data_IF_118111878455
#
_entry.id   IF_118111878455
#
_cell.length_a   1.000
_cell.length_b   1.000
_cell.length_c   1.000
_cell.angle_alpha   90.00
_cell.angle_beta   90.00
_cell.angle_gamma   90.00
#
_symmetry.space_group_name_H-M   'P 1'
#
loop_
_entity.id
_entity.type
_entity.pdbx_description
1 polymer ?
#
# COMPACT_ATOMS: atom_id res chain seq x y z
N UNK A 1 -47.13 30.08 -10.45
CA UNK A 1 -47.26 29.20 -9.28
C UNK A 1 -46.65 28.47 -9.15
N UNK A 2 -45.80 28.17 -8.25
CA UNK A 2 -44.76 26.75 -8.35
C UNK A 2 -45.13 25.45 -7.40
N UNK A 3 -45.08 24.04 -7.82
CA UNK A 3 -45.35 23.13 -7.89
C UNK A 3 -43.90 22.63 -7.04
N UNK A 4 -43.64 22.14 -6.02
CA UNK A 4 -42.93 21.89 -4.99
C UNK A 4 -42.80 20.29 -5.25
N UNK A 5 -41.35 19.70 -5.08
CA UNK A 5 -41.80 18.15 -5.33
C UNK A 5 -40.00 18.16 -4.45
N UNK A 6 -40.52 17.21 -3.75
CA UNK A 6 -39.83 16.82 -2.27
C UNK A 6 -38.30 15.90 -2.84
N UNK A 7 -37.48 16.36 -2.22
CA UNK A 7 -36.12 15.52 -2.36
C UNK A 7 -35.79 14.84 -1.54
N UNK A 8 -35.24 13.56 -1.44
CA UNK A 8 -35.09 12.70 -0.67
C UNK A 8 -33.35 12.46 -0.70
N UNK A 9 -32.74 12.56 0.60
CA UNK A 9 -31.48 12.56 0.63
C UNK A 9 -30.99 11.11 0.14
N UNK A 10 -30.10 11.01 -0.75
CA UNK A 10 -29.09 9.92 -0.75
C UNK A 10 -27.76 10.09 -0.36
N UNK A 11 -27.87 9.05 1.03
CA UNK A 11 -26.54 9.32 1.45
C UNK A 11 -24.97 7.93 1.21
N UNK A 12 -24.62 8.46 -0.59
CA UNK A 12 -24.39 7.03 -1.06
C UNK A 12 -23.01 7.84 -1.34
N UNK A 13 -21.87 8.26 -0.92
CA UNK A 13 -20.57 8.88 -1.59
C UNK A 13 -20.08 8.26 -1.97
N UNK A 14 -20.55 8.01 -3.64
CA UNK A 14 -18.99 8.19 -4.46
C UNK A 14 -18.38 9.70 -4.21
N UNK A 15 -17.24 9.78 -4.07
CA UNK A 15 -16.46 11.20 -4.24
C UNK A 15 -16.27 11.60 -5.70
N UNK A 16 -16.35 10.20 -6.75
CA UNK A 16 -16.69 10.33 -8.21
C UNK A 16 -17.74 11.43 -8.73
N UNK A 17 -18.81 11.33 -8.04
CA UNK A 17 -20.19 12.39 -8.25
C UNK A 17 -20.07 13.08 -7.52
N UNK A 18 -19.06 14.06 -6.73
CA UNK A 18 -19.19 15.47 -6.76
C UNK A 18 -18.99 16.61 -7.84
N UNK A 19 -19.58 17.24 -7.81
CA UNK A 19 -19.57 18.39 -8.63
C UNK A 19 -17.89 18.76 -8.17
N UNK A 20 -17.37 19.58 -9.85
CA UNK A 20 -16.12 19.91 -9.76
C UNK A 20 -15.95 21.15 -8.48
N UNK A 21 -17.12 22.11 -8.35
CA UNK A 21 -16.84 22.94 -7.16
C UNK A 21 -16.38 22.07 -5.62
N UNK A 22 -16.91 21.15 -5.37
CA UNK A 22 -16.67 20.63 -4.15
C UNK A 22 -15.11 19.63 -3.88
N UNK A 23 -14.70 19.30 -5.35
CA UNK A 23 -13.74 18.93 -5.42
C UNK A 23 -12.69 20.03 -5.53
N UNK A 24 -12.47 20.96 -5.97
CA UNK A 24 -11.83 22.48 -5.58
C UNK A 24 -11.97 22.66 -4.04
N UNK A 25 -13.15 22.81 -3.50
CA UNK A 25 -12.86 22.91 -1.41
C UNK A 25 -11.88 21.97 -1.13
N UNK A 26 -11.95 20.46 -1.49
CA UNK A 26 -11.62 19.59 -0.49
C UNK A 26 -10.20 19.88 -1.03
N UNK A 27 -9.44 20.45 -2.01
CA UNK A 27 -7.85 20.89 -2.86
C UNK A 27 -7.39 21.79 -2.11
N UNK A 28 -8.48 22.52 -0.84
CA UNK A 28 -8.03 23.62 0.14
C UNK A 28 -7.25 23.30 1.52
N UNK A 29 -7.88 21.94 1.96
CA UNK A 29 -6.93 21.52 3.15
C UNK A 29 -5.21 20.97 2.88
N UNK A 30 -4.51 21.58 3.37
CA UNK A 30 -3.03 21.53 3.26
C UNK A 30 -2.55 20.47 4.43
N UNK A 31 -1.91 19.66 4.13
CA UNK A 31 -1.21 18.39 5.13
C UNK A 31 0.27 19.11 5.72
N UNK A 32 0.12 19.37 7.41
CA UNK A 32 0.99 20.32 7.43
C UNK A 32 1.97 19.13 8.42
N UNK A 33 3.38 19.24 8.16
CA UNK A 33 3.78 18.38 8.70
C UNK A 33 5.37 18.78 9.10
N UNK A 34 4.60 18.57 10.36
CA UNK A 34 5.95 18.92 11.87
C UNK A 34 7.11 17.92 12.33
N UNK A 35 6.61 16.71 12.25
CA UNK A 35 7.56 15.76 12.54
C UNK A 35 7.40 14.31 11.93
N UNK A 36 7.62 13.39 12.43
CA UNK A 36 7.31 11.64 12.19
C UNK A 36 6.09 11.34 12.12
N UNK A 37 5.62 11.84 13.44
CA UNK A 37 3.91 11.45 13.70
C UNK A 37 3.17 11.79 12.73
N UNK A 38 3.39 12.69 11.55
CA UNK A 38 2.23 13.65 10.83
C UNK A 38 2.54 12.25 9.55
N UNK A 39 3.46 11.23 9.70
CA UNK A 39 3.29 10.20 8.67
C UNK A 39 2.18 9.30 9.18
N UNK A 40 1.21 9.63 8.45
CA UNK A 40 -0.02 8.38 9.56
C UNK A 40 -0.80 7.83 7.92
N UNK A 41 -1.21 6.62 8.04
CA UNK A 41 -2.50 6.48 6.82
C UNK A 41 -3.02 7.18 6.27
N UNK A 42 -3.90 8.20 7.14
CA UNK A 42 -4.67 8.94 7.04
C UNK A 42 -3.96 10.53 6.12
N UNK A 43 -3.10 10.57 6.96
CA UNK A 43 -2.00 11.74 6.18
C UNK A 43 -1.69 11.08 4.73
N UNK A 44 -1.68 9.73 4.70
CA UNK A 44 -1.03 9.40 3.38
C UNK A 44 -2.13 9.14 2.45
N UNK A 45 -3.39 9.05 2.60
CA UNK A 45 -4.29 8.71 1.79
C UNK A 45 -4.71 10.37 1.42
N UNK A 46 -4.94 10.99 2.19
CA UNK A 46 -5.10 12.52 2.26
C UNK A 46 -3.78 13.33 0.64
N UNK A 47 -3.03 12.73 0.94
CA UNK A 47 -2.09 13.29 -0.10
C UNK A 47 -2.27 12.35 -1.24
N UNK A 48 -2.30 10.32 -1.06
CA UNK A 48 -2.08 10.02 -2.07
C UNK A 48 -3.33 9.85 -3.17
N UNK A 49 -4.14 9.56 -2.37
CA UNK A 49 -5.90 9.92 -2.66
C UNK A 49 -6.35 11.04 -3.36
N UNK A 50 -6.68 11.90 -2.53
CA UNK A 50 -7.36 13.10 -2.73
C UNK A 50 -6.09 14.08 -3.34
N UNK A 51 -5.21 13.73 -3.26
CA UNK A 51 -4.28 15.00 -4.01
C UNK A 51 -4.05 16.37 -3.31
N UNK A 52 -4.29 16.60 -1.80
CA UNK A 52 -3.77 17.80 -0.69
C UNK A 52 -2.55 17.84 -1.03
N UNK A 53 -1.77 19.16 -1.05
CA UNK A 53 -0.87 19.45 -1.35
C UNK A 53 -0.31 19.31 0.45
N UNK A 54 1.23 19.16 0.59
CA UNK A 54 1.88 19.01 1.63
C UNK A 54 3.06 19.94 2.45
N UNK A 55 2.90 20.87 3.24
CA UNK A 55 3.83 21.84 3.80
C UNK A 55 4.41 21.38 4.57
N UNK A 56 5.49 21.59 5.11
CA UNK A 56 7.00 21.68 5.77
C UNK A 56 6.55 22.83 6.94
N UNK A 57 5.93 22.57 8.57
CA UNK A 57 5.56 22.85 9.48
C UNK A 57 6.85 23.47 10.05
N UNK A 58 6.67 24.76 10.83
CA UNK A 58 7.79 25.45 11.91
C UNK A 58 8.83 25.01 12.10
N UNK A 59 7.80 24.02 12.71
CA UNK A 59 9.08 22.64 13.86
C UNK A 59 9.62 21.88 13.34
N UNK A 60 9.26 21.16 11.93
CA UNK A 60 10.10 20.81 11.16
C UNK A 60 11.66 21.10 10.49
N UNK A 61 10.98 22.72 9.70
CA UNK A 61 12.40 23.21 9.74
C UNK A 61 13.14 23.47 10.42
N UNK A 62 12.89 23.91 11.88
CA UNK A 62 13.86 24.66 12.36
C UNK A 62 14.66 23.24 13.32
N UNK A 63 13.84 21.74 13.23
CA UNK A 63 14.81 20.61 13.58
C UNK A 63 15.80 20.42 12.32
N UNK A 64 15.31 20.72 11.05
CA UNK A 64 15.96 20.36 9.99
C UNK A 64 17.27 21.59 9.89
N UNK A 65 17.30 22.78 10.02
CA UNK A 65 17.89 23.87 10.08
C UNK A 65 19.02 23.42 11.05
N UNK A 66 18.52 23.13 12.27
CA UNK A 66 19.85 23.19 13.55
C UNK A 66 20.45 21.69 12.90
N UNK A 67 19.81 20.69 12.97
CA UNK A 67 20.92 19.56 12.59
C UNK A 67 21.31 19.80 11.18
N UNK A 68 21.35 20.98 10.14
CA UNK A 68 22.35 20.70 9.10
C UNK A 68 23.10 21.68 9.93
N UNK A 69 23.03 22.88 10.69
CA UNK A 69 23.92 23.58 11.18
C UNK A 69 25.16 22.58 12.33
N UNK A 70 24.32 21.39 12.80
CA UNK A 70 25.22 20.23 13.77
C UNK A 70 26.55 19.78 12.70
N UNK A 71 25.56 19.46 11.49
CA UNK A 71 26.42 18.54 10.16
C UNK A 71 27.42 19.10 9.57
N UNK A 72 27.11 20.46 9.54
CA UNK A 72 28.19 21.12 9.15
C UNK A 72 29.41 21.41 9.79
N UNK A 73 29.32 21.73 11.09
CA UNK A 73 30.15 21.92 12.26
C UNK A 73 31.12 20.61 11.90
N UNK A 74 30.38 19.45 11.83
CA UNK A 74 30.78 17.40 12.00
C UNK A 74 32.10 17.67 10.68
N UNK A 75 31.66 18.23 9.66
CA UNK A 75 32.18 18.30 8.60
C UNK A 75 33.16 18.81 8.15
N UNK A 76 33.02 19.83 9.19
CA UNK A 76 34.37 20.86 8.91
C UNK A 76 35.59 20.70 9.67
N UNK A 77 35.18 20.18 10.84
CA UNK A 77 35.79 19.70 11.88
C UNK A 77 37.09 18.28 11.41
N UNK A 78 36.59 17.39 10.02
CA UNK A 78 37.53 16.63 9.69
C UNK A 78 36.52 16.29 8.29
N UNK A 79 36.95 17.22 6.89
CA UNK A 79 36.65 16.90 6.23
C UNK A 79 36.98 15.62 5.31
N UNK A 80 38.14 15.23 5.56
CA UNK A 80 38.88 13.96 4.91
C UNK A 80 37.90 12.36 5.50
N UNK A 81 37.21 12.94 6.98
CA UNK A 81 36.54 12.00 7.51
C UNK A 81 35.56 11.28 6.19
N UNK A 82 35.41 9.22 6.28
CA UNK A 82 34.89 9.12 5.59
C UNK A 82 33.48 9.49 5.94
N UNK A 83 32.70 9.73 5.09
CA UNK A 83 30.98 9.91 4.97
C UNK A 83 30.31 9.64 3.75
N UNK A 84 29.40 8.43 3.78
CA UNK A 84 29.18 7.72 2.16
C UNK A 84 28.27 9.22 1.43
N UNK A 85 28.33 9.10 0.63
CA UNK A 85 27.73 10.01 -0.57
C UNK A 85 27.75 11.79 -0.28
N UNK A 86 28.83 11.99 0.78
CA UNK A 86 29.03 13.37 1.17
C UNK A 86 30.59 13.35 1.27
N UNK A 87 31.65 12.98 1.62
CA UNK A 87 33.03 12.88 1.13
C UNK A 87 33.53 11.95 0.99
N UNK A 88 32.34 10.67 0.11
CA UNK A 88 32.56 9.77 -0.37
C UNK A 88 31.71 9.90 -1.91
N UNK A 89 32.44 8.94 -2.64
CA UNK A 89 31.15 8.34 -4.00
C UNK A 89 30.18 7.73 -3.29
N UNK A 90 29.31 7.37 -4.27
CA UNK A 90 28.01 6.92 -4.13
C UNK A 90 28.03 4.79 -4.87
N UNK A 91 27.68 4.13 -4.26
CA UNK A 91 27.06 3.04 -5.46
C UNK A 91 28.86 2.21 -5.03
N UNK A 92 29.12 1.36 -6.67
CA UNK A 92 30.74 0.55 -6.68
C UNK A 92 31.19 1.73 -6.28
N UNK A 93 31.31 3.40 -6.75
CA UNK A 93 32.20 4.43 -6.53
C UNK A 93 32.09 4.43 -5.11
N UNK A 94 32.05 3.89 -4.10
CA UNK A 94 31.68 4.48 -2.47
C UNK A 94 33.08 4.55 -2.04
N UNK A 95 34.54 3.75 -2.13
CA UNK A 95 35.48 3.75 -1.87
C UNK A 95 36.12 4.91 -1.88
N UNK A 96 36.05 5.86 -3.09
CA UNK A 96 36.49 7.13 -4.06
C UNK A 96 36.35 8.05 -3.07
N UNK A 97 37.45 8.72 -2.16
CA UNK A 97 37.14 9.44 -1.34
C UNK A 97 36.78 11.19 -1.92
N UNK A 98 36.08 12.33 -1.79
CA UNK A 98 36.25 13.52 -2.95
C UNK A 98 36.98 14.32 -2.00
N UNK A 99 37.86 15.08 -2.80
CA UNK A 99 38.40 15.97 -1.98
C UNK A 99 37.84 17.51 -1.70
N UNK A 100 38.04 18.02 -0.55
CA UNK A 100 36.93 18.90 -0.02
C UNK A 100 37.02 19.69 -0.77
N UNK A 101 37.64 20.01 -1.79
CA UNK A 101 37.32 21.82 -2.45
C UNK A 101 36.51 21.24 -4.05
N UNK A 102 35.81 19.56 -4.30
CA UNK A 102 35.39 18.83 -4.66
C UNK A 102 33.88 18.57 -4.55
N UNK A 103 33.57 18.36 -3.29
CA UNK A 103 32.72 17.78 -2.61
C UNK A 103 31.33 18.76 -2.74
N UNK A 104 31.21 20.10 -3.42
CA UNK A 104 30.21 20.51 -3.49
C UNK A 104 29.82 20.50 -4.72
N UNK A 105 30.71 21.10 -5.76
CA UNK A 105 30.99 20.10 -7.05
C UNK A 105 30.62 19.21 -7.20
N UNK A 106 30.61 18.07 -6.69
CA UNK A 106 29.94 16.51 -6.44
C UNK A 106 28.52 16.44 -6.08
N UNK A 107 27.92 17.19 -5.42
CA UNK A 107 26.73 17.10 -4.66
C UNK A 107 25.37 17.98 -5.85
N UNK A 108 26.33 19.24 -6.71
CA UNK A 108 25.68 19.40 -7.70
C UNK A 108 25.49 18.28 -8.51
N UNK A 109 27.13 17.59 -9.36
CA UNK A 109 27.00 17.05 -10.27
C UNK A 109 26.42 15.96 -10.46
N UNK A 110 25.80 15.28 -9.01
CA UNK A 110 24.68 14.50 -8.48
C UNK A 110 23.93 13.95 -9.32
N UNK A 111 24.18 14.07 -10.74
CA UNK A 111 22.83 13.85 -11.70
C UNK A 111 22.48 12.49 -12.17
N UNK A 112 20.84 12.50 -11.76
CA UNK A 112 20.48 11.15 -12.59
C UNK A 112 20.31 11.34 -14.12
N UNK A 113 21.70 11.64 -14.58
CA UNK A 113 21.94 11.01 -15.52
C UNK A 113 22.25 9.68 -16.29
N UNK A 114 21.17 9.37 -17.04
CA UNK A 114 21.25 8.13 -17.33
C UNK A 114 20.21 7.24 -17.78
N UNK A 115 20.76 6.86 -19.29
CA UNK A 115 19.51 5.64 -19.37
C UNK A 115 19.17 4.66 -18.43
N UNK A 116 20.05 4.55 -17.30
CA UNK A 116 19.63 3.55 -16.42
C UNK A 116 18.70 3.86 -15.29
N UNK A 117 17.86 5.35 -15.69
CA UNK A 117 16.62 5.88 -15.15
C UNK A 117 15.31 5.30 -16.53
N UNK A 118 15.24 4.71 -17.36
CA UNK A 118 14.50 3.55 -18.25
C UNK A 118 14.28 2.83 -17.61
N UNK A 119 12.68 2.51 -17.39
CA UNK A 119 12.13 1.66 -17.06
C UNK A 119 12.09 0.55 -18.30
N UNK A 120 11.86 -1.19 -17.99
CA UNK A 120 11.93 -2.29 -18.86
C UNK A 120 10.86 -2.49 -19.62
N UNK A 121 9.50 -1.50 -19.30
CA UNK A 121 8.21 -1.60 -20.64
C UNK A 121 7.30 -2.20 -19.76
N UNK A 122 7.11 -2.38 -18.26
CA UNK A 122 6.11 -3.33 -17.31
C UNK A 122 5.03 -1.96 -17.17
N UNK A 123 5.00 -0.70 -17.65
CA UNK A 123 4.14 -0.28 -17.21
C UNK A 123 4.63 0.72 -15.76
N UNK A 124 3.90 1.69 -15.84
CA UNK A 124 3.86 2.90 -14.42
C UNK A 124 3.10 2.56 -13.40
N UNK A 125 3.97 2.82 -12.12
CA UNK A 125 2.70 3.06 -10.99
C UNK A 125 2.10 3.84 -11.19
N UNK A 126 0.77 3.71 -10.24
CA UNK A 126 -0.42 5.06 -10.36
C UNK A 126 -0.25 6.08 -10.36
N UNK A 127 -0.24 7.15 -10.45
CA UNK A 127 0.13 8.82 -9.79
C UNK A 127 -0.42 8.71 -7.95
N UNK A 128 -1.30 8.03 -7.81
CA UNK A 128 -1.32 8.28 -6.57
C UNK A 128 -0.12 7.43 -5.62
N UNK A 129 0.05 6.34 -5.92
CA UNK A 129 1.39 5.72 -5.14
C UNK A 129 2.71 6.80 -5.47
N UNK A 130 2.58 7.45 -6.38
CA UNK A 130 4.16 8.51 -6.58
C UNK A 130 3.85 9.80 -5.98
N UNK A 131 2.91 9.97 -5.63
CA UNK A 131 2.22 11.08 -4.64
C UNK A 131 2.79 10.56 -3.40
N UNK A 132 2.29 9.42 -2.94
CA UNK A 132 2.71 8.27 -1.75
C UNK A 132 4.17 8.36 -1.65
N UNK A 133 4.98 7.91 -2.33
CA UNK A 133 6.49 8.01 -2.62
C UNK A 133 6.94 9.31 -2.01
N UNK A 134 6.86 10.26 -2.56
CA UNK A 134 7.21 11.57 -2.56
C UNK A 134 7.09 11.72 -1.01
N UNK A 135 5.21 11.79 -0.61
CA UNK A 135 5.26 12.02 1.09
C UNK A 135 6.09 11.27 1.89
N UNK A 136 6.29 9.68 1.32
CA UNK A 136 6.47 8.88 2.45
C UNK A 136 8.80 9.18 2.80
N UNK A 137 8.76 9.92 1.50
CA UNK A 137 10.06 10.57 1.25
C UNK A 137 10.62 11.61 2.15
N UNK A 138 9.63 12.96 2.05
CA UNK A 138 9.49 13.84 3.13
C UNK A 138 9.79 13.37 4.65
N UNK A 139 9.31 12.12 5.27
CA UNK A 139 9.94 11.41 6.63
C UNK A 139 11.17 11.33 6.88
N UNK A 140 12.20 11.19 6.31
CA UNK A 140 13.53 11.03 6.44
C UNK A 140 14.02 12.48 6.68
N UNK A 141 13.49 13.69 5.77
CA UNK A 141 13.75 14.70 6.23
C UNK A 141 13.65 15.62 7.82
N UNK A 142 12.61 15.56 7.92
CA UNK A 142 11.60 16.76 9.10
C UNK A 142 11.86 16.46 10.55
N UNK A 143 12.96 15.53 10.68
CA UNK A 143 13.19 15.03 12.29
C UNK A 143 15.02 15.68 11.93
N UNK A 144 15.71 15.74 10.81
CA UNK A 144 16.98 16.43 10.80
C UNK A 144 17.92 15.43 10.12
N UNK A 145 17.66 14.03 10.63
CA UNK A 145 18.45 12.79 10.41
C UNK A 145 19.11 12.59 8.82
N UNK A 146 18.31 13.52 7.88
CA UNK A 146 18.57 13.63 6.30
C UNK A 146 20.09 14.39 6.11
N UNK A 147 20.26 15.37 7.06
CA UNK A 147 21.26 16.22 7.51
C UNK A 147 20.96 17.32 6.09
N UNK A 148 20.38 17.26 5.45
CA UNK A 148 19.50 18.11 4.25
C UNK A 148 19.17 19.50 4.64
N UNK A 149 19.35 20.82 3.82
CA UNK A 149 18.57 21.94 4.20
C UNK A 149 16.95 21.51 3.96
N UNK A 150 16.35 22.82 4.73
CA UNK A 150 14.89 22.36 4.54
C UNK A 150 14.10 22.83 3.37
N UNK A 151 15.15 23.50 2.98
CA UNK A 151 14.34 24.25 1.42
C UNK A 151 14.76 22.94 0.39
N UNK A 152 15.37 21.80 0.76
CA UNK A 152 15.30 20.74 -0.12
C UNK A 152 13.87 19.88 0.32
N UNK A 153 13.32 19.70 1.65
CA UNK A 153 12.23 19.17 1.86
C UNK A 153 10.74 19.70 1.12
N UNK A 154 11.12 21.38 1.20
CA UNK A 154 10.17 22.07 0.48
C UNK A 154 9.99 21.94 -0.86
N UNK A 155 11.34 21.58 -1.21
CA UNK A 155 11.04 21.60 -3.11
C UNK A 155 10.03 20.04 -3.35
N UNK A 156 11.05 19.33 -2.29
CA UNK A 156 10.10 17.62 -2.71
C UNK A 156 8.74 17.73 -2.77
N UNK A 157 8.05 18.35 -1.72
CA UNK A 157 6.61 18.64 -1.30
C UNK A 157 6.07 19.49 -2.31
N UNK A 158 6.80 20.50 -2.78
CA UNK A 158 6.40 21.33 -3.93
C UNK A 158 6.01 20.12 -5.16
N UNK A 159 6.64 19.30 -5.43
CA UNK A 159 6.71 18.79 -6.34
C UNK A 159 5.13 17.95 -6.81
N UNK A 160 3.58 18.08 -5.50
CA UNK A 160 2.83 17.42 -5.78
C UNK A 160 2.19 18.41 -5.37
N UNK A 161 2.21 19.62 -6.02
CA UNK A 161 1.84 20.64 -6.46
C UNK A 161 1.62 20.43 -8.29
N UNK A 162 2.25 19.73 -9.07
CA UNK A 162 2.66 19.78 -10.71
C UNK A 162 2.38 18.22 -10.97
N UNK A 163 2.60 18.35 -12.24
CA UNK A 163 2.66 17.09 -13.28
C UNK A 163 3.23 16.24 -12.19
N UNK A 164 3.20 14.52 -11.78
CA UNK A 164 4.21 13.88 -11.52
C UNK A 164 4.98 12.96 -12.78
N UNK A 165 6.29 12.77 -12.06
CA UNK A 165 6.98 11.76 -13.33
C UNK A 165 6.46 10.41 -12.90
N UNK A 166 6.63 9.85 -14.90
CA UNK A 166 6.18 8.63 -14.52
C UNK A 166 7.25 7.46 -13.97
N UNK A 167 7.42 6.83 -12.60
CA UNK A 167 7.91 5.87 -12.02
C UNK A 167 7.77 4.26 -12.22
N UNK A 168 8.62 3.82 -13.75
CA UNK A 168 8.31 2.24 -13.46
C UNK A 168 7.75 1.55 -12.61
N UNK A 169 7.22 0.09 -13.15
CA UNK A 169 6.92 -0.83 -12.08
C UNK A 169 7.96 -1.49 -12.20
N UNK A 170 8.99 -1.86 -13.19
CA UNK A 170 9.96 -2.94 -12.88
C UNK A 170 11.43 -2.24 -13.03
N UNK A 171 11.21 -0.87 -12.17
CA UNK A 171 12.67 -0.26 -12.25
C UNK A 171 13.30 -0.44 -11.47
N UNK A 172 13.30 -1.39 -10.51
CA UNK A 172 14.19 -2.03 -8.59
C UNK A 172 15.46 -2.80 -9.45
N UNK A 173 16.24 -2.25 -9.43
CA UNK A 173 17.41 -2.76 -9.57
C UNK A 173 18.42 -2.38 -8.35
N UNK A 174 19.16 -3.26 -7.61
CA UNK A 174 19.80 -3.12 -6.09
C UNK A 174 19.65 -3.01 -5.07
N UNK A 175 20.25 -2.74 -4.18
CA UNK A 175 19.94 -2.91 -2.90
C UNK A 175 19.28 -1.71 -2.21
N UNK A 176 19.36 -0.75 -2.58
CA UNK A 176 18.61 0.59 -2.25
C UNK A 176 17.43 0.85 -3.22
N UNK A 177 16.67 1.55 -3.15
CA UNK A 177 15.80 2.32 -4.06
C UNK A 177 15.99 3.79 -4.35
N UNK A 178 17.09 4.23 -4.82
CA UNK A 178 17.85 4.50 -5.49
C UNK A 178 16.92 5.22 -7.51
N UNK A 179 16.66 4.13 -8.09
CA UNK A 179 16.38 4.12 -9.15
C UNK A 179 15.00 4.85 -9.33
N UNK A 180 13.78 4.17 -8.62
CA UNK A 180 12.58 4.71 -8.48
C UNK A 180 12.44 5.86 -8.37
N UNK A 181 13.28 6.21 -7.12
CA UNK A 181 13.78 7.68 -6.35
C UNK A 181 14.10 9.12 -7.89
N UNK A 182 15.01 8.34 -8.28
CA UNK A 182 15.41 8.92 -9.68
C UNK A 182 14.55 9.17 -10.63
N UNK A 183 13.48 8.59 -10.53
CA UNK A 183 12.12 8.97 -11.22
C UNK A 183 11.45 10.02 -10.65
N UNK A 184 11.17 9.75 -9.69
CA UNK A 184 10.38 10.87 -8.50
C UNK A 184 10.85 12.27 -9.00
N UNK A 185 12.48 12.18 -8.93
CA UNK A 185 13.12 13.15 -9.12
C UNK A 185 13.38 14.06 -10.44
N UNK A 186 12.85 13.58 -11.95
CA UNK A 186 12.95 14.02 -12.63
C UNK A 186 12.49 15.44 -13.32
N UNK A 187 13.52 16.45 -12.92
CA UNK A 187 13.09 17.92 -13.44
C UNK A 187 13.28 18.51 -11.96
N UNK A 188 13.57 17.94 -10.74
CA UNK A 188 13.80 18.52 -9.55
C UNK A 188 15.46 19.18 -9.97
N UNK A 189 15.26 20.66 -9.13
CA UNK A 189 16.30 21.51 -9.36
C UNK A 189 17.41 20.64 -8.78
N UNK A 190 19.10 20.27 -9.22
CA UNK A 190 20.23 20.13 -8.71
C UNK A 190 21.49 21.19 -8.64
N UNK A 191 20.84 22.49 -9.30
CA UNK A 191 22.11 23.17 -9.74
C UNK A 191 22.52 23.91 -8.44
N UNK A 192 21.89 24.01 -7.28
CA UNK A 192 22.21 24.99 -6.04
C UNK A 192 22.37 24.19 -5.11
N UNK A 193 22.63 22.57 -5.04
CA UNK A 193 22.82 21.67 -4.01
C UNK A 193 23.99 21.84 -3.31
N UNK A 194 23.91 21.66 -1.53
CA UNK A 194 25.39 21.38 -1.04
C UNK A 194 25.81 20.17 -0.54
N UNK A 195 26.73 20.75 -0.15
CA UNK A 195 27.32 19.16 0.42
C UNK A 195 26.05 18.40 1.82
N UNK A 196 25.87 16.89 1.29
CA UNK A 196 24.89 16.34 2.09
C UNK A 196 23.19 16.66 1.92
N UNK A 197 23.08 17.39 0.72
CA UNK A 197 21.93 17.82 0.28
C UNK A 197 21.39 16.30 -0.68
N UNK A 198 22.39 16.14 -1.60
CA UNK A 198 21.99 15.36 -2.70
C UNK A 198 21.72 13.53 -2.58
N UNK A 199 22.47 13.29 -1.41
CA UNK A 199 22.43 12.06 -1.01
C UNK A 199 20.95 11.33 -0.39
N UNK A 200 19.78 12.07 0.58
CA UNK A 200 18.99 12.21 1.01
C UNK A 200 18.07 11.69 0.32
N UNK A 201 17.97 12.78 -1.08
CA UNK A 201 17.32 12.49 -2.41
C UNK A 201 16.87 11.06 -2.95
N UNK A 202 17.91 10.36 -3.24
CA UNK A 202 18.04 8.84 -3.65
C UNK A 202 18.58 7.76 -2.80
N UNK A 203 18.25 8.28 -1.28
CA UNK A 203 18.42 7.05 -0.53
C UNK A 203 17.58 6.50 0.49
N UNK A 204 17.47 5.34 1.23
CA UNK A 204 16.47 5.17 1.90
C UNK A 204 15.36 4.35 1.26
N UNK A 205 14.31 3.67 2.11
CA UNK A 205 13.16 3.20 1.58
C UNK A 205 11.54 3.56 1.57
N UNK A 206 11.52 4.39 1.37
CA UNK A 206 10.28 5.50 1.13
C UNK A 206 9.15 4.59 -0.55
N UNK A 207 9.67 4.28 -1.29
CA UNK A 207 9.39 3.79 -2.08
C UNK A 207 8.82 2.29 -1.54
N UNK A 208 9.46 1.49 -0.64
CA UNK A 208 8.59 0.32 -0.11
C UNK A 208 7.44 0.65 1.14
N UNK A 209 7.93 1.79 1.50
CA UNK A 209 6.68 2.44 2.87
C UNK A 209 5.67 2.97 1.67
N UNK A 210 5.83 3.51 0.96
CA UNK A 210 4.37 4.03 0.35
C UNK A 210 3.31 3.14 -0.70
N UNK A 211 4.83 1.80 -1.19
CA UNK A 211 4.05 0.71 -1.74
C UNK A 211 3.30 -0.22 -0.62
N UNK A 212 3.72 -0.53 0.72
CA UNK A 212 2.65 -1.11 1.57
C UNK A 212 1.68 -0.40 2.27
N UNK A 213 1.97 1.21 2.37
CA UNK A 213 0.75 1.85 2.91
C UNK A 213 -0.19 2.07 1.67
N UNK A 214 -0.29 2.47 0.30
CA UNK A 214 -1.14 1.65 -0.64
C UNK A 214 -1.95 0.79 -1.06
N UNK A 215 -1.08 -0.68 -0.46
CA UNK A 215 -1.93 -1.96 -0.71
C UNK A 215 -2.44 -1.94 0.85
N UNK A 216 -2.18 -1.45 1.54
CA UNK A 216 -2.56 -1.74 3.32
C UNK A 216 -3.87 -0.98 3.23
N UNK A 217 -4.18 0.56 2.91
CA UNK A 217 -5.50 1.45 2.09
C UNK A 217 -6.54 0.54 1.78
N UNK A 218 -5.76 -0.34 0.79
CA UNK A 218 -7.08 -1.19 -0.13
C UNK A 218 -7.21 -2.24 0.76
N UNK A 219 -6.69 -3.05 1.11
CA UNK A 219 -6.75 -4.51 1.98
C UNK A 219 -8.07 -4.60 3.06
N UNK A 220 -8.34 -3.71 3.47
CA UNK A 220 -9.11 -3.88 4.67
C UNK A 220 -10.72 -3.59 4.21
N UNK A 221 -10.89 -2.78 2.93
CA UNK A 221 -12.22 -2.50 1.95
C UNK A 221 -12.24 -3.57 1.28
N UNK A 222 -11.47 -4.47 0.73
CA UNK A 222 -11.32 -5.47 -0.32
C UNK A 222 -11.98 -7.21 0.83
N UNK A 223 -10.99 -7.08 2.04
CA UNK A 223 -11.63 -7.41 2.65
C UNK A 223 -13.20 -7.50 3.29
N UNK A 224 -13.49 -6.72 3.38
CA UNK A 224 -15.17 -6.36 3.74
C UNK A 224 -16.34 -6.87 2.85
N UNK A 225 -15.64 -6.86 1.61
CA UNK A 225 -16.42 -6.97 0.47
C UNK A 225 -16.49 -8.67 0.48
N UNK A 226 -15.12 -9.02 0.51
CA UNK A 226 -15.08 -10.76 0.48
C UNK A 226 -15.80 -11.35 1.52
N UNK A 227 -15.69 -10.98 2.61
CA UNK A 227 -16.69 -11.47 3.87
C UNK A 227 -18.15 -11.53 3.46
N UNK A 228 -18.49 -9.89 2.71
CA UNK A 228 -19.93 -10.42 2.47
C UNK A 228 -20.31 -10.70 1.36
N UNK A 229 -19.83 -11.02 0.55
CA UNK A 229 -19.86 -11.83 -0.79
C UNK A 229 -19.85 -13.54 0.03
N UNK A 230 -18.83 -13.98 0.70
CA UNK A 230 -18.65 -15.08 1.41
C UNK A 230 -19.71 -15.61 2.01
N UNK A 231 -20.45 -14.73 2.87
CA UNK A 231 -21.49 -14.68 3.98
C UNK A 231 -22.75 -14.75 3.30
N UNK A 232 -23.17 -14.00 1.82
CA UNK A 232 -24.20 -13.91 1.24
C UNK A 232 -24.20 -15.59 0.38
N UNK A 233 -22.77 -16.12 -0.19
CA UNK A 233 -22.63 -17.37 -0.46
C UNK A 233 -23.45 -18.27 0.25
N UNK A 234 -22.50 -18.09 2.22
CA UNK A 234 -23.40 -19.26 3.02
C UNK A 234 -25.07 -19.16 3.08
N UNK A 235 -25.34 -18.02 3.22
CA UNK A 235 -26.78 -17.64 3.05
C UNK A 235 -28.03 -18.56 1.75
N UNK A 236 -27.35 -18.64 0.46
CA UNK A 236 -27.96 -18.94 -0.60
C UNK A 236 -27.70 -20.49 -0.33
N UNK A 237 -26.24 -20.94 0.13
CA UNK A 237 -26.26 -22.42 0.10
C UNK A 237 -27.03 -22.97 1.58
N UNK A 238 -27.48 -22.04 2.58
CA UNK A 238 -28.32 -22.57 3.24
C UNK A 238 -27.09 -23.06 4.65
N UNK A 239 -25.76 -22.87 5.30
CA UNK A 239 -25.04 -23.32 5.89
C UNK A 239 -26.10 -23.11 6.97
N UNK A 240 -25.64 -23.89 7.84
CA UNK A 240 -26.32 -24.03 9.39
C UNK A 240 -25.29 -22.51 10.41
N UNK A 241 -26.14 -22.34 11.08
CA UNK A 241 -25.35 -21.15 11.76
C UNK A 241 -24.21 -21.55 12.72
N UNK A 242 -24.79 -23.01 13.19
CA UNK A 242 -23.45 -23.26 13.92
C UNK A 242 -22.26 -24.00 13.55
N UNK A 243 -22.35 -23.13 12.03
CA UNK A 243 -20.63 -23.28 11.61
C UNK A 243 -19.93 -22.57 12.08
N UNK A 244 -20.90 -21.40 12.24
CA UNK A 244 -19.94 -20.39 12.71
C UNK A 244 -20.03 -19.56 14.29
N UNK A 245 -21.09 -20.55 15.00
CA UNK A 245 -20.87 -20.52 16.48
C UNK A 245 -20.19 -19.69 17.36
N UNK A 246 -19.95 -18.86 17.86
CA UNK A 246 -19.03 -17.76 19.39
C UNK A 246 -17.95 -18.76 19.65
N UNK A 247 -18.22 -19.50 20.53
CA UNK A 247 -17.62 -20.78 20.88
C UNK A 247 -16.66 -21.24 20.30
N UNK A 248 -16.61 -21.49 19.04
CA UNK A 248 -15.72 -21.58 18.33
C UNK A 248 -14.18 -20.67 18.40
N UNK A 249 -14.68 -19.73 18.24
CA UNK A 249 -13.67 -18.45 18.12
C UNK A 249 -12.70 -19.09 19.47
N UNK A 250 -13.29 -19.25 21.24
CA UNK A 250 -12.85 -19.59 22.44
C UNK A 250 -12.27 -20.90 22.11
N UNK A 251 -12.84 -21.85 21.40
CA UNK A 251 -12.05 -22.92 21.24
C UNK A 251 -11.00 -23.09 20.95
N UNK A 252 -10.90 -22.63 19.50
CA UNK A 252 -9.64 -22.13 18.73
C UNK A 252 -8.55 -21.21 18.85
N UNK A 253 -9.10 -20.53 20.19
CA UNK A 253 -7.97 -19.61 21.17
C UNK A 253 -7.29 -18.51 19.98
N UNK A 254 -7.53 -18.08 19.00
CA UNK A 254 -6.91 -17.15 17.83
C UNK A 254 -8.57 -15.98 18.10
N UNK A 255 -7.42 -14.85 18.36
CA UNK A 255 -8.26 -13.70 18.13
C UNK A 255 -8.56 -13.18 16.71
N UNK A 256 -7.88 -13.27 15.89
CA UNK A 256 -7.85 -12.78 14.59
C UNK A 256 -9.33 -14.00 13.97
N UNK A 257 -9.40 -15.37 14.49
CA UNK A 257 -10.85 -15.85 13.73
C UNK A 257 -11.48 -16.03 14.57
N UNK A 258 -11.55 -15.65 16.07
CA UNK A 258 -12.53 -15.13 16.94
C UNK A 258 -13.40 -13.92 15.91
N UNK A 259 -12.20 -12.77 15.76
CA UNK A 259 -13.08 -11.76 15.13
C UNK A 259 -13.74 -11.94 13.32
N UNK A 260 -13.02 -12.89 12.68
CA UNK A 260 -13.40 -13.71 11.57
C UNK A 260 -15.12 -13.76 11.82
N UNK A 261 -14.74 -14.64 12.80
CA UNK A 261 -16.35 -15.10 12.77
C UNK A 261 -17.37 -14.17 13.65
N UNK A 262 -17.17 -13.35 14.23
CA UNK A 262 -18.00 -11.91 15.08
C UNK A 262 -18.38 -11.59 13.54
N UNK A 263 -17.53 -11.22 12.60
CA UNK A 263 -18.02 -10.47 11.36
C UNK A 263 -19.04 -11.23 10.31
N UNK A 264 -18.83 -12.74 10.16
CA UNK A 264 -19.33 -13.37 9.59
C UNK A 264 -20.58 -13.52 10.21
N UNK A 265 -20.97 -13.81 11.61
CA UNK A 265 -22.16 -13.56 11.99
C UNK A 265 -22.96 -12.03 12.11
N UNK A 266 -22.33 -11.03 12.16
CA UNK A 266 -22.78 -9.65 11.70
C UNK A 266 -23.56 -10.00 10.93
N UNK A 267 -22.66 -10.51 9.15
CA UNK A 267 -23.10 -10.60 7.94
C UNK A 267 -24.20 -11.30 8.23
N UNK A 268 -24.25 -12.58 8.94
CA UNK A 268 -25.22 -13.35 8.88
C UNK A 268 -26.91 -12.97 9.40
N UNK A 269 -26.47 -12.07 10.35
CA UNK A 269 -27.79 -11.41 11.30
C UNK A 269 -28.77 -11.25 9.86
N UNK A 270 -30.13 -11.99 10.89
CA UNK A 270 -31.56 -11.42 10.74
C UNK A 270 -31.90 -12.30 9.04
N UNK A 271 -30.59 -13.57 9.11
CA UNK A 271 -31.27 -14.21 7.83
C UNK A 271 -31.80 -15.39 8.53
N UNK A 272 -32.87 -15.57 7.72
CA UNK A 272 -33.59 -16.92 7.97
C UNK A 272 -32.88 -18.06 7.62
N UNK A 273 -32.52 -19.11 8.85
CA UNK A 273 -31.61 -20.04 8.27
C UNK A 273 -32.44 -21.04 7.32
N UNK A 274 -31.61 -21.39 6.39
CA UNK A 274 -32.07 -22.14 4.53
C UNK A 274 -32.60 -23.06 5.40
N UNK A 275 -33.42 -23.67 4.18
CA UNK A 275 -33.45 -25.33 4.56
C UNK A 275 -32.33 -26.40 4.14
N UNK A 276 -31.85 -26.69 4.89
CA UNK A 276 -30.70 -27.59 5.59
C UNK A 276 -30.62 -28.04 4.15
N UNK A 277 -29.78 -28.26 3.37
CA UNK A 277 -30.17 -29.25 2.09
C UNK A 277 -29.38 -30.68 3.22
N UNK A 278 -30.14 -31.48 1.98
CA UNK A 278 -29.74 -33.03 2.55
C UNK A 278 -28.56 -33.13 1.97
N UNK A 279 -27.45 -33.66 2.90
CA UNK A 279 -25.91 -34.00 2.54
C UNK A 279 -25.09 -32.77 3.86
N UNK A 280 -23.78 -33.26 3.58
CA UNK A 280 -22.65 -32.72 4.23
C UNK A 280 -22.04 -31.44 3.65
N UNK A 281 -22.41 -30.48 4.47
CA UNK A 281 -21.57 -28.54 4.19
C UNK A 281 -20.41 -29.14 3.91
N UNK A 282 -20.28 -28.59 2.21
CA UNK A 282 -18.78 -28.65 2.27
C UNK A 282 -17.70 -28.05 2.95
N UNK A 283 -16.49 -28.44 3.03
CA UNK A 283 -15.33 -28.01 3.76
C UNK A 283 -14.88 -26.43 3.71
N UNK A 284 -15.11 -26.29 2.64
CA UNK A 284 -14.73 -24.71 2.09
C UNK A 284 -15.72 -24.08 2.78
N UNK A 285 -17.11 -23.76 3.57
CA UNK A 285 -17.86 -23.33 3.88
C UNK A 285 -17.56 -23.31 5.31
N UNK A 286 -17.26 -24.70 6.15
CA UNK A 286 -16.99 -24.96 7.22
C UNK A 286 -15.71 -23.99 8.18
N UNK A 287 -14.63 -24.08 6.94
CA UNK A 287 -13.33 -23.40 7.59
C UNK A 287 -13.21 -21.79 7.23
N UNK A 288 -14.33 -21.59 6.74
CA UNK A 288 -14.45 -20.09 6.05
C UNK A 288 -13.81 -19.26 7.38
N UNK A 289 -14.56 -19.12 8.66
CA UNK A 289 -13.65 -18.72 9.54
C UNK A 289 -12.19 -18.81 9.91
N UNK A 290 -11.54 -19.88 9.81
CA UNK A 290 -9.88 -19.50 10.22
C UNK A 290 -9.36 -19.06 8.88
N UNK A 291 -9.93 -19.32 7.35
CA UNK A 291 -9.52 -18.59 6.51
C UNK A 291 -9.29 -17.01 6.22
N UNK A 292 -10.12 -16.88 6.62
CA UNK A 292 -11.05 -15.37 6.98
C UNK A 292 -9.90 -14.47 8.52
N UNK A 293 -9.74 -15.63 9.54
CA UNK A 293 -8.59 -15.06 10.26
C UNK A 293 -7.83 -14.91 9.79
N UNK A 294 -6.92 -15.65 8.85
CA UNK A 294 -5.92 -15.97 8.63
C UNK A 294 -5.47 -14.33 7.55
N UNK A 295 -7.00 -14.08 6.70
CA UNK A 295 -6.47 -12.41 5.92
C UNK A 295 -6.59 -11.56 7.15
N UNK A 296 -7.59 -11.96 8.10
CA UNK A 296 -7.54 -10.40 9.05
C UNK A 296 -6.22 -10.15 9.53
N UNK A 297 -5.01 -11.22 9.88
CA UNK A 297 -3.75 -11.11 10.50
C UNK A 297 -2.97 -10.14 9.37
N UNK A 298 -2.90 -11.25 7.86
CA UNK A 298 -2.31 -10.51 6.63
C UNK A 298 -2.35 -8.98 6.91
N UNK A 299 -3.81 -8.38 6.90
CA UNK A 299 -4.53 -7.17 6.86
C UNK A 299 -3.69 -6.29 8.10
N UNK A 300 -3.90 -7.01 8.70
CA UNK A 300 -3.34 -6.09 10.01
C UNK A 300 -1.69 -6.05 9.90
N UNK A 301 -1.44 -7.22 9.84
CA UNK A 301 0.43 -6.94 9.80
C UNK A 301 1.07 -6.13 8.46
N UNK A 302 0.20 -5.90 7.29
CA UNK A 302 0.54 -5.32 6.24
C UNK A 302 0.10 -3.35 6.86
N UNK A 303 -0.53 -3.49 7.53
CA UNK A 303 -0.74 -2.08 8.23
C UNK A 303 -0.46 -1.66 9.14
N UNK A 304 0.28 -2.26 9.90
CA UNK A 304 1.59 -2.10 10.74
C UNK A 304 3.21 -2.14 10.11
N UNK A 305 3.69 -2.92 9.36
CA UNK A 305 4.31 -2.58 8.51
C UNK A 305 4.31 -1.06 7.78
N UNK A 306 3.35 -0.88 7.24
CA UNK A 306 3.12 0.45 6.36
C UNK A 306 3.08 1.94 7.50
N UNK A 307 2.66 1.74 8.76
CA UNK A 307 2.79 2.32 9.69
C UNK A 307 4.00 2.94 10.17
N UNK A 308 5.03 1.81 10.59
CA UNK A 308 5.98 1.73 10.98
C UNK A 308 7.11 2.32 9.72
N UNK A 309 6.62 2.11 8.59
CA UNK A 309 7.46 2.52 7.25
C UNK A 309 7.78 3.26 6.97
N UNK A 310 5.92 4.31 7.01
CA UNK A 310 6.22 5.41 6.88
C UNK A 310 6.46 6.80 7.80
N UNK A 311 6.49 6.20 9.09
CA UNK A 311 7.62 7.04 10.15
C UNK A 311 9.04 6.84 10.40
N UNK A 312 9.77 5.89 9.79
CA UNK A 312 11.03 5.53 9.83
C UNK A 312 11.54 6.49 8.74
N UNK A 313 13.35 6.74 9.60
CA UNK A 313 14.08 7.33 9.30
C UNK A 313 15.39 6.47 8.56
N UNK A 314 15.53 5.61 7.21
CA UNK A 314 15.99 4.93 6.72
C UNK A 314 16.87 5.64 5.34
N UNK A 315 17.86 7.03 6.10
CA UNK A 315 18.42 7.06 4.97
C UNK A 315 20.14 6.57 5.37
N UNK A 316 21.16 6.42 4.75
CA UNK A 316 22.27 5.59 4.56
C UNK A 316 23.26 6.88 4.01
N UNK A 317 23.83 7.70 4.63
CA UNK A 317 24.15 7.50 5.96
C UNK A 317 23.38 8.39 6.65
N UNK A 318 22.69 8.28 7.99
CA UNK A 318 22.11 9.07 9.03
C UNK A 318 22.74 9.95 9.67
N UNK A 319 22.22 11.20 10.03
CA UNK A 319 22.67 11.82 10.93
C UNK A 319 22.75 12.05 12.33
N UNK A 320 23.12 11.60 13.58
CA UNK A 320 22.74 11.83 14.83
C UNK A 320 23.12 13.11 15.47
N UNK A 321 22.32 13.96 16.42
CA UNK A 321 22.48 15.00 16.93
C UNK A 321 23.54 15.02 17.94
N UNK A 322 24.36 15.97 18.50
CA UNK A 322 25.64 16.06 19.43
C UNK A 322 24.52 15.56 20.69
N UNK A 323 25.76 14.51 21.55
CA UNK A 323 25.85 14.09 22.62
C UNK A 323 26.73 14.33 23.70
N UNK A 324 26.97 13.51 24.76
CA UNK A 324 27.96 13.94 25.68
C UNK A 324 29.33 13.22 24.86
N UNK A 325 29.00 11.74 24.34
CA UNK A 325 30.20 10.63 23.15
C UNK A 325 30.29 11.75 22.22
N UNK A 326 29.51 12.03 21.70
CA UNK A 326 29.75 13.12 20.36
C UNK A 326 29.36 14.13 20.06
N UNK A 327 29.94 14.83 21.17
CA UNK A 327 29.95 16.94 21.31
C UNK A 327 29.68 17.05 19.79
N UNK A 328 29.69 16.64 18.49
CA UNK A 328 29.47 17.12 16.93
C UNK A 328 28.40 16.22 16.51
N UNK A 329 28.02 15.47 17.08
CA UNK A 329 26.74 14.51 16.64
C UNK A 329 27.90 13.27 15.65
N UNK A 330 27.47 12.22 14.69
CA UNK A 330 27.68 11.26 14.44
C UNK A 330 27.31 11.13 13.01
N UNK A 331 27.70 10.61 11.76
CA UNK A 331 27.07 10.22 10.93
C UNK A 331 27.62 8.35 10.86
N UNK A 332 26.43 7.86 10.61
CA UNK A 332 26.77 6.53 10.91
C UNK A 332 25.87 5.74 9.39
N UNK A 333 26.59 5.03 8.92
CA UNK A 333 26.45 4.16 7.45
C UNK A 333 25.38 3.01 7.83
N UNK A 334 24.32 2.90 7.41
CA UNK A 334 23.43 1.93 7.78
C UNK A 334 22.48 1.28 7.04
N UNK A 335 21.91 0.20 6.96
CA UNK A 335 21.55 -0.61 6.01
C UNK A 335 19.58 -0.64 5.92
N UNK A 336 19.46 1.08 6.48
CA UNK A 336 17.89 1.62 6.65
C UNK A 336 17.72 1.79 5.06
N UNK A 337 18.12 1.75 4.21
CA UNK A 337 17.46 1.62 2.70
C UNK A 337 16.89 0.48 2.54
N UNK A 338 16.99 -0.75 2.76
CA UNK A 338 16.24 -1.57 2.79
C UNK A 338 14.74 -2.16 3.72
N UNK A 339 14.15 -2.10 3.59
CA UNK A 339 12.74 -2.32 4.16
C UNK A 339 12.48 -3.92 4.12
N UNK A 340 12.84 -4.70 5.19
CA UNK A 340 12.68 -6.28 5.09
C UNK A 340 11.51 -6.20 5.81
N UNK A 341 10.09 -5.17 6.08
CA UNK A 341 8.96 -5.50 7.13
C UNK A 341 7.95 -5.35 5.60
N UNK A 342 8.26 -4.73 4.39
CA UNK A 342 7.26 -4.36 3.34
C UNK A 342 7.01 -5.51 2.79
N UNK A 343 7.66 -6.25 2.23
CA UNK A 343 8.11 -7.33 1.12
C UNK A 343 6.89 -8.65 1.63
N UNK A 344 7.54 -9.23 2.57
CA UNK A 344 7.00 -10.57 3.43
C UNK A 344 5.52 -10.24 4.06
N UNK A 345 5.46 -9.11 4.42
CA UNK A 345 3.81 -8.52 4.28
C UNK A 345 2.42 -8.47 3.20
N UNK A 346 3.54 -8.06 2.40
CA UNK A 346 2.85 -8.25 0.88
C UNK A 346 2.41 -9.47 0.34
N UNK A 347 4.09 -10.34 0.56
CA UNK A 347 3.44 -11.98 -0.01
C UNK A 347 2.66 -12.37 1.00
N UNK A 348 2.19 -12.33 2.63
CA UNK A 348 1.15 -12.94 3.43
C UNK A 348 0.00 -12.39 3.05
N UNK A 349 0.07 -11.18 2.57
CA UNK A 349 -1.52 -10.29 1.64
C UNK A 349 -1.99 -11.70 0.92
N UNK A 350 -1.01 -11.16 -0.28
CA UNK A 350 -1.38 -12.17 -1.79
C UNK A 350 -1.36 -13.67 -1.16
N UNK A 351 -0.79 -14.28 -0.17
CA UNK A 351 -1.49 -15.68 0.14
C UNK A 351 -2.88 -15.78 0.38
N UNK A 352 -3.28 -14.63 1.11
CA UNK A 352 -4.39 -14.76 1.98
C UNK A 352 -5.22 -14.36 0.74
N UNK A 353 -5.35 -13.99 -0.08
CA UNK A 353 -6.11 -13.39 -1.45
C UNK A 353 -6.29 -14.46 -1.87
N UNK A 354 -5.08 -15.30 -2.10
CA UNK A 354 -5.37 -16.51 -3.07
C UNK A 354 -5.99 -17.60 -2.40
N UNK A 355 -6.00 -17.79 -1.02
CA UNK A 355 -7.10 -18.66 -0.28
C UNK A 355 -8.44 -18.43 -0.30
N UNK A 356 -8.66 -17.01 -0.26
CA UNK A 356 -10.33 -16.55 -0.20
C UNK A 356 -10.62 -17.05 -2.08
N UNK A 357 -9.55 -16.90 -3.06
CA UNK A 357 -10.18 -16.72 -4.65
C UNK A 357 -10.65 -18.38 -4.16
N UNK A 358 -10.00 -19.21 -3.73
CA UNK A 358 -9.96 -20.41 -3.83
C UNK A 358 -10.94 -20.78 -3.01
N UNK A 359 -11.69 -20.36 -2.43
CA UNK A 359 -12.77 -20.94 -1.05
C UNK A 359 -14.06 -19.75 -2.52
N UNK A 360 -14.00 -18.59 -2.79
CA UNK A 360 -14.73 -18.26 -4.13
C UNK A 360 -15.19 -18.91 -4.84
N UNK A 361 -14.24 -19.32 -5.14
CA UNK A 361 -14.47 -20.42 -6.41
C UNK A 361 -15.47 -21.89 -6.30
N UNK A 362 -15.09 -22.55 -5.21
CA UNK A 362 -15.39 -23.74 -4.63
C UNK A 362 -17.72 -23.73 -4.19
N UNK A 363 -17.52 -22.31 -3.36
CA UNK A 363 -18.54 -21.82 -3.27
C UNK A 363 -19.41 -21.68 -4.69
N UNK A 364 -18.73 -21.01 -5.48
CA UNK A 364 -19.49 -20.87 -6.54
C UNK A 364 -19.84 -22.45 -7.34
N UNK A 365 -19.05 -23.21 -7.55
CA UNK A 365 -19.42 -24.83 -7.67
C UNK A 365 -20.32 -25.17 -6.97
N UNK A 366 -20.02 -25.10 -5.48
CA UNK A 366 -20.93 -25.55 -4.72
C UNK A 366 -23.14 -24.97 -4.94
N UNK A 367 -22.70 -23.95 -5.04
CA UNK A 367 -24.46 -23.23 -5.65
C UNK A 367 -24.72 -23.68 -6.94
N UNK A 368 -23.96 -23.99 -7.95
CA UNK A 368 -23.90 -24.32 -8.95
C UNK A 368 -24.23 -26.17 -9.32
N UNK A 369 -24.13 -26.37 -8.18
CA UNK A 369 -24.31 -28.17 -8.54
C UNK A 369 -25.66 -28.24 -7.98
N UNK A 370 -26.13 -27.44 -7.26
CA UNK A 370 -28.25 -27.64 -7.35
C UNK A 370 -28.63 -27.13 -8.26
N UNK A 371 -28.09 -26.30 -9.52
CA UNK A 371 -28.97 -26.04 -10.79
C UNK A 371 -28.16 -26.70 -12.16
N UNK A 372 -28.90 -28.14 -12.88
CA UNK A 372 -27.97 -28.55 -13.47
C UNK A 372 -28.13 -27.71 -15.28
N UNK A 373 -28.82 -26.51 -15.31
CA UNK A 373 -28.84 -25.66 -16.10
C UNK A 373 -27.62 -24.80 -15.86
N UNK A 374 -26.56 -24.56 -15.17
CA UNK A 374 -25.33 -23.63 -14.18
C UNK A 374 -24.49 -24.86 -15.56
N UNK A 375 -23.83 -24.43 -16.39
CA UNK A 375 -22.77 -24.95 -16.51
C UNK A 375 -21.41 -24.47 -16.02
N UNK A 376 -20.33 -25.25 -16.33
CA UNK A 376 -19.21 -25.25 -15.69
C UNK A 376 -18.47 -23.77 -15.72
N UNK A 377 -17.91 -23.43 -14.65
CA UNK A 377 -17.40 -21.83 -14.34
C UNK A 377 -15.65 -21.94 -14.83
N UNK A 378 -15.25 -22.23 -16.14
CA UNK A 378 -13.57 -22.59 -16.21
C UNK A 378 -13.09 -21.42 -15.84
N UNK A 379 -13.55 -19.95 -15.81
CA UNK A 379 -12.80 -18.41 -15.18
C UNK A 379 -12.83 -18.72 -13.62
N UNK A 380 -13.71 -19.52 -13.08
CA UNK A 380 -12.78 -19.38 -11.65
C UNK A 380 -11.48 -20.38 -11.57
N UNK A 381 -11.49 -21.60 -12.04
CA UNK A 381 -10.13 -22.11 -11.88
C UNK A 381 -9.29 -21.41 -12.51
N UNK A 382 -9.06 -20.32 -13.12
CA UNK A 382 -8.17 -19.31 -13.99
C UNK A 382 -7.89 -18.46 -12.95
N UNK A 383 -8.59 -17.89 -12.24
CA UNK A 383 -8.61 -16.99 -11.57
C UNK A 383 -7.61 -17.46 -9.94
N UNK A 384 -8.53 -18.88 -9.61
CA UNK A 384 -7.43 -19.47 -8.66
C UNK A 384 -6.18 -20.07 -9.07
N UNK A 385 -5.95 -20.08 -9.87
CA UNK A 385 -4.47 -20.37 -11.07
C UNK A 385 -3.75 -19.50 -10.69
N UNK A 386 -4.29 -18.08 -11.01
CA UNK A 386 -3.70 -17.05 -11.13
C UNK A 386 -3.44 -16.33 -10.01
N UNK A 387 -4.12 -16.32 -8.99
CA UNK A 387 -3.54 -15.83 -7.84
C UNK A 387 -3.04 -17.26 -7.03
N UNK A 388 -3.02 -18.19 -7.20
CA UNK A 388 -1.77 -19.02 -6.66
C UNK A 388 -0.70 -18.41 -7.08
N UNK A 389 0.13 -18.95 -8.52
CA UNK A 389 0.72 -18.12 -8.99
C UNK A 389 1.62 -16.58 -8.48
N UNK A 390 0.88 -15.74 -8.54
CA UNK A 390 0.84 -14.53 -7.74
C UNK A 390 1.06 -14.79 -6.37
N UNK A 391 0.52 -15.58 -5.48
CA UNK A 391 0.53 -15.70 -4.43
C UNK A 391 2.32 -16.39 -3.94
N UNK A 392 2.78 -16.97 -4.77
CA UNK A 392 4.53 -17.34 -4.42
C UNK A 392 5.19 -16.56 -4.09
N UNK A 393 6.26 -16.69 -3.14
CA UNK A 393 6.78 -15.26 -2.11
C UNK A 393 7.82 -14.70 -2.85
N UNK A 394 7.87 -13.61 -3.02
CA UNK A 394 8.85 -13.27 -3.64
C UNK A 394 10.12 -12.68 -2.00
N UNK A 395 11.18 -13.32 -2.64
CA UNK A 395 12.27 -13.36 -1.47
C UNK A 395 13.35 -12.66 -1.98
N UNK A 396 14.42 -12.27 -0.91
CA UNK A 396 15.57 -11.61 -1.12
C UNK A 396 16.19 -11.99 -2.71
N UNK A 397 16.62 -11.26 -3.51
CA UNK A 397 17.46 -11.41 -4.60
C UNK A 397 18.45 -11.07 -4.88
N UNK A 398 19.38 -12.38 -4.77
CA UNK A 398 21.06 -11.83 -5.23
C UNK A 398 21.10 -10.45 -6.03
N UNK A 399 21.61 -9.88 -5.64
CA UNK A 399 22.34 -8.17 -7.02
C UNK A 399 23.40 -9.21 -7.44
N UNK A 400 23.77 -9.13 -8.71
CA UNK A 400 25.17 -9.46 -9.93
C UNK A 400 26.18 -8.50 -9.56
N UNK A 401 26.06 -6.76 -8.99
CA UNK A 401 26.41 -6.34 -9.95
C UNK A 401 27.80 -5.42 -9.27
N UNK A 402 28.07 -5.74 -7.92
CA UNK A 402 28.98 -5.39 -7.34
C UNK A 402 29.20 -6.00 -5.43
N UNK A 403 30.26 -6.06 -5.16
CA UNK A 403 30.47 -6.67 -4.00
C UNK A 403 30.04 -5.60 -2.66
N UNK A 404 29.04 -4.46 -3.14
CA UNK A 404 28.90 -3.98 -2.09
C UNK A 404 26.93 -3.94 -2.19
N UNK A 405 26.65 -3.83 -3.37
CA UNK A 405 25.29 -4.15 -3.85
C UNK A 405 24.89 -5.84 -3.73
N UNK A 406 25.05 -6.34 -3.38
CA UNK A 406 25.45 -7.87 -3.53
C UNK A 406 23.87 -8.56 -2.90
N UNK A 407 22.78 -7.53 -2.38
CA UNK A 407 20.85 -8.14 -2.60
C UNK A 407 20.31 -6.73 -3.34
N UNK A 408 19.13 -7.33 -3.89
CA UNK A 408 18.55 -6.46 -4.23
C UNK A 408 17.19 -6.15 -3.47
N UNK A 409 16.44 -5.19 -3.64
CA UNK A 409 14.71 -5.10 -2.57
C UNK A 409 14.00 -5.79 -3.86
N UNK A 410 12.95 -6.89 -3.01
CA UNK A 410 12.21 -7.83 -3.34
C UNK A 410 11.11 -6.79 -3.75
N UNK A 411 10.13 -5.44 -3.29
CA UNK A 411 9.22 -5.12 -2.56
C UNK A 411 8.00 -5.04 -3.89
N UNK A 412 8.74 -4.27 -5.04
CA UNK A 412 8.12 -4.19 -6.53
C UNK A 412 7.79 -5.28 -7.07
N UNK A 413 8.31 -6.76 -6.84
CA UNK A 413 7.91 -7.87 -6.86
C UNK A 413 7.22 -8.43 -6.42
N UNK A 414 6.76 -8.12 -5.15
CA UNK A 414 6.00 -8.68 -3.84
C UNK A 414 4.82 -7.78 -3.77
N UNK A 415 4.57 -6.51 -4.34
CA UNK A 415 3.55 -5.42 -4.87
C UNK A 415 2.33 -5.85 -5.65
N UNK A 416 3.19 -5.93 -6.87
CA UNK A 416 2.68 -6.42 -8.08
C UNK A 416 2.20 -8.11 -7.59
N UNK A 417 2.31 -9.12 -7.39
CA UNK A 417 2.33 -9.91 -7.70
C UNK A 417 1.05 -9.92 -6.28
N UNK A 418 0.51 -8.87 -4.95
CA UNK A 418 0.08 -8.91 -4.39
C UNK A 418 -1.25 -8.45 -5.14
N UNK A 419 -1.22 -7.38 -5.95
CA UNK A 419 -1.71 -6.71 -6.78
C UNK A 419 -2.63 -7.53 -7.51
N UNK A 420 -2.14 -8.45 -8.31
CA UNK A 420 -2.57 -9.77 -9.13
C UNK A 420 -3.66 -10.72 -8.81
N UNK A 421 -3.18 -11.23 -7.54
CA UNK A 421 -3.68 -12.05 -6.48
C UNK A 421 -4.90 -11.42 -6.10
N UNK A 422 -5.19 -9.88 -5.45
CA UNK A 422 -6.42 -9.19 -5.05
C UNK A 422 -7.02 -9.03 -6.25
N UNK A 423 -6.81 -8.73 -7.42
CA UNK A 423 -7.63 -8.28 -9.03
C UNK A 423 -8.51 -9.87 -9.27
N UNK A 424 -7.34 -10.80 -8.87
CA UNK A 424 -8.41 -12.20 -8.61
C UNK A 424 -8.93 -12.92 -8.05
N UNK A 425 -9.10 -12.20 -6.92
CA UNK A 425 -10.15 -12.07 -5.80
C UNK A 425 -11.16 -11.19 -5.86
N UNK A 426 -11.40 -10.28 -6.66
CA UNK A 426 -11.93 -9.27 -7.28
C UNK A 426 -12.92 -9.77 -7.32
N UNK A 427 -12.32 -10.57 -8.40
CA UNK A 427 -13.44 -11.16 -10.00
C UNK A 427 -14.14 -12.20 -9.47
N UNK A 428 -13.18 -12.87 -8.57
CA UNK A 428 -13.87 -14.03 -7.94
C UNK A 428 -15.11 -13.63 -7.24
N UNK A 429 -14.86 -13.15 -6.37
CA UNK A 429 -15.90 -12.42 -5.21
C UNK A 429 -17.53 -11.84 -6.15
N UNK A 430 -17.25 -11.02 -6.81
CA UNK A 430 -17.91 -10.79 -7.93
C UNK A 430 -18.77 -12.08 -8.64
N UNK A 431 -18.14 -13.09 -9.14
CA UNK A 431 -19.20 -14.37 -9.38
C UNK A 431 -19.63 -14.70 -8.34
N UNK A 432 -19.20 -14.58 -7.43
CA UNK A 432 -19.70 -15.29 -6.24
C UNK A 432 -21.08 -14.77 -5.84
N UNK A 433 -21.01 -13.67 -5.91
CA UNK A 433 -22.41 -12.76 -5.01
C UNK A 433 -23.24 -12.96 -6.21
N UNK A 434 -22.62 -12.25 -7.62
CA UNK A 434 -23.91 -12.69 -9.06
C UNK A 434 -24.52 -14.16 -8.44
N UNK A 435 -23.66 -15.47 -8.47
CA UNK A 435 -23.91 -16.41 -8.22
C UNK A 435 -25.60 -16.78 -6.99
N UNK A 436 -24.70 -16.24 -6.02
CA UNK A 436 -25.52 -16.36 -4.58
C UNK A 436 -26.64 -15.38 -5.02
N UNK A 437 -26.70 -14.32 -5.82
CA UNK A 437 -27.76 -13.42 -5.46
C UNK A 437 -28.79 -14.36 -6.60
N UNK A 438 -28.53 -15.37 -7.81
CA UNK A 438 -29.73 -15.93 -8.61
C UNK A 438 -29.92 -16.81 -7.59
N UNK A 439 -29.63 -17.37 -6.86
CA UNK A 439 -30.03 -18.71 -5.88
C UNK A 439 -30.62 -18.04 -5.25
N UNK A 440 -30.62 -16.72 -4.55
CA UNK A 440 -31.69 -16.49 -3.14
C UNK A 440 -33.02 -15.97 -4.26
N UNK A 441 -32.30 -15.28 -5.30
CA UNK A 441 -33.71 -14.80 -6.42
C UNK A 441 -34.70 -15.88 -6.55
N UNK A 442 -34.08 -17.11 -7.27
CA UNK A 442 -35.01 -17.82 -7.34
C UNK A 442 -35.65 -18.62 -6.05
N UNK A 443 -34.74 -18.66 -5.06
CA UNK A 443 -35.67 -19.32 -4.28
C UNK A 443 -36.91 -18.56 -3.22
N UNK A 444 -36.88 -17.11 -4.08
CA UNK A 444 -37.73 -15.67 -3.08
C UNK A 444 -37.38 -15.65 -1.78
N UNK A 445 -35.63 -15.59 -1.84
CA UNK A 445 -35.36 -15.52 -0.21
C UNK A 445 -34.39 -14.19 -0.44
N UNK A 446 -34.79 -13.03 0.79
CA UNK A 446 -34.35 -12.00 1.10
C UNK A 446 -32.93 -12.18 2.06
N UNK A 447 -31.34 -11.69 1.18
CA UNK A 447 -30.64 -12.08 1.95
C UNK A 447 -30.72 -10.89 3.29
N UNK A 448 -29.19 -10.96 4.24
CA UNK A 448 -29.60 -10.07 5.09
C UNK A 448 -29.06 -8.74 5.24
N UNK A 449 -29.85 -7.32 5.62
CA UNK A 449 -29.14 -6.03 5.47
C UNK A 449 -28.10 -5.38 5.17
N UNK A 450 -26.80 -6.20 5.65
CA UNK A 450 -25.61 -5.82 5.70
C UNK A 450 -25.29 -6.45 4.15
N UNK A 451 -25.68 -7.53 3.60
CA UNK A 451 -25.41 -7.84 2.13
C UNK A 451 -26.20 -8.00 1.34
N UNK A 452 -27.46 -6.57 1.47
CA UNK A 452 -27.86 -6.69 0.37
C UNK A 452 -27.49 -5.29 -0.57
N UNK A 453 -26.46 -4.62 0.09
CA UNK A 453 -25.37 -3.57 -0.93
C UNK A 453 -25.01 -4.46 -1.95
N UNK A 454 -23.92 -5.24 -1.90
CA UNK A 454 -23.24 -5.91 -3.64
C UNK A 454 -24.35 -6.39 -4.21
N UNK A 455 -25.62 -6.93 -3.75
CA UNK A 455 -26.54 -7.44 -4.50
C UNK A 455 -27.31 -6.06 -5.60
N UNK A 456 -27.26 -4.90 -5.11
CA UNK A 456 -27.84 -3.90 -5.71
C UNK A 456 -26.89 -3.59 -6.26
N UNK A 457 -26.13 -3.17 -5.85
CA UNK A 457 -24.65 -2.86 -7.17
C UNK A 457 -24.71 -3.74 -8.69
N UNK A 458 -24.68 -5.22 -8.20
CA UNK A 458 -24.55 -6.09 -9.32
C UNK A 458 -25.78 -5.55 -10.18
N UNK A 459 -26.76 -5.31 -9.71
CA UNK A 459 -28.07 -5.84 -10.72
C UNK A 459 -28.08 -4.35 -11.10
N UNK A 460 -27.73 -3.19 -10.85
CA UNK A 460 -27.43 -1.66 -11.69
C UNK A 460 -26.57 -1.86 -12.54
N UNK A 461 -25.43 -2.74 -12.24
CA UNK A 461 -24.79 -3.10 -13.31
C UNK A 461 -24.87 -3.90 -14.43
N UNK A 462 -25.95 -4.88 -14.05
CA UNK A 462 -26.20 -5.69 -14.78
C UNK A 462 -27.33 -5.10 -16.34
N UNK A 463 -28.03 -3.92 -15.59
CA UNK A 463 -29.44 -2.98 -16.02
C UNK A 463 -28.36 -2.00 -17.58
N UNK A 464 -27.44 -1.59 -17.50
CA UNK A 464 -26.46 -1.64 -18.48
C UNK A 464 -27.60 0.30 -18.90
N UNK A 465 -27.06 0.83 -19.73
CA UNK A 465 -27.63 2.31 -19.44
C UNK A 465 -28.55 1.83 -21.02
N UNK A 466 -29.96 1.94 -20.15
CA UNK A 466 -31.31 2.09 -21.06
C UNK A 466 -30.63 2.25 -22.38
N UNK A 467 -31.05 1.63 -23.51
CA UNK A 467 -30.81 1.64 -25.07
C UNK A 467 -31.50 3.01 -25.67
N UNK A 468 -31.27 4.40 -25.40
CA UNK A 468 -32.21 5.45 -26.43
C UNK A 468 -32.20 5.55 -27.79
#
# INVERSE_FOLDING_TARGET
MPSITSGSADTGGSLALLPLQAQATFRSMTVVINGRDDFTLENYRRVSEVGEPVAIGPRAREAMAAARADFIRLLESDRTQFIYGVTSSLGPHAKVTIPPEQQRAQARAFGFRGNWARGFGGGYLDERVVRGIIFARLANFVAGNSKARPVIAERLAALLDGPLPPVPLDGEVGAGEALPLAHVLRGFRLDDLEEGDANPLVNGSPVSAALAADAALRAAPRLDRAERALALSATAFGVPADAYAEELGELWGDADEAAALAELRRHLSGMSPGRRQAGPVPASYLILGRVLGQAHRAVAGLTEAARVSLRSVTDNPVYLPPDAAHPLGQALSTGGFHNAMAYPALNALAAAWADLTLLAGRHVTALRAADPAAGPGPELSALADEARAAAMPTLLPAAVNDPQDDVSSPVFGAYRREATAAECLDGAIALLAAEAGRVLDAAGRRPAPPVRDPLQRIRAARKGPDPA
#
